data_IF_647174563790
#
_entry.id   IF_647174563790
#
_cell.length_a   1.000
_cell.length_b   1.000
_cell.length_c   1.000
_cell.angle_alpha   90.00
_cell.angle_beta   90.00
_cell.angle_gamma   90.00
#
_symmetry.space_group_name_H-M   'P 1'
#
loop_
_entity.id
_entity.type
_entity.pdbx_description
1 polymer ?
#
# COMPACT_ATOMS: atom_id res chain seq x y z
N UNK A 1 -21.29 8.55 -15.39
CA UNK A 1 -19.52 8.92 -15.04
C UNK A 1 -19.15 8.96 -14.12
N UNK A 2 -17.80 8.75 -13.59
CA UNK A 2 -17.26 8.48 -12.01
C UNK A 2 -17.35 9.85 -11.78
N UNK A 3 -18.24 10.56 -10.28
CA UNK A 3 -17.91 11.89 -10.20
C UNK A 3 -17.51 11.78 -8.18
N UNK A 4 -16.43 13.10 -8.37
CA UNK A 4 -15.22 13.09 -7.31
C UNK A 4 -16.34 13.81 -6.53
N UNK A 5 -16.34 13.39 -5.00
CA UNK A 5 -17.07 13.96 -3.79
C UNK A 5 -15.99 14.86 -3.30
N UNK A 6 -17.38 16.45 -2.88
CA UNK A 6 -16.11 17.15 -2.61
C UNK A 6 -14.55 16.95 -1.63
N UNK A 7 -15.13 15.79 -0.39
CA UNK A 7 -14.00 15.10 -0.33
C UNK A 7 -13.07 14.60 -0.72
N UNK A 8 -13.47 13.78 -2.13
CA UNK A 8 -12.36 13.24 -2.53
C UNK A 8 -11.30 14.52 -3.65
N UNK A 9 -12.30 15.58 -3.50
CA UNK A 9 -12.05 16.62 -4.43
C UNK A 9 -10.65 17.19 -3.27
N UNK A 10 -11.12 17.58 -2.08
CA UNK A 10 -10.06 18.26 -1.41
C UNK A 10 -8.64 17.36 -1.29
N UNK A 11 -8.86 15.86 -0.77
CA UNK A 11 -7.83 14.94 -0.58
C UNK A 11 -7.38 14.76 -1.72
N UNK A 12 -7.74 14.93 -3.34
CA UNK A 12 -6.71 14.86 -4.12
C UNK A 12 -5.75 17.11 -4.40
N UNK A 13 -6.21 17.88 -3.83
CA UNK A 13 -5.90 18.52 -4.18
C UNK A 13 -4.61 18.77 -3.23
N UNK A 14 -4.86 18.36 -2.11
CA UNK A 14 -3.71 17.88 -0.64
C UNK A 14 -3.08 17.16 -1.38
N UNK A 15 -3.07 15.82 -1.78
CA UNK A 15 -1.84 15.40 -2.57
C UNK A 15 -1.08 15.57 -3.71
N UNK A 16 -1.86 16.57 -5.23
CA UNK A 16 -1.56 17.17 -6.12
C UNK A 16 -0.55 18.19 -5.10
N UNK A 17 -0.73 19.20 -4.23
CA UNK A 17 0.50 20.31 -3.65
C UNK A 17 1.08 19.22 -3.39
N UNK A 18 1.19 17.95 -2.60
CA UNK A 18 2.08 17.60 -2.45
C UNK A 18 3.34 16.93 -3.16
N UNK A 19 2.55 16.50 -4.57
CA UNK A 19 3.46 15.84 -5.63
C UNK A 19 4.16 17.02 -6.24
N UNK A 20 3.26 18.46 -6.48
CA UNK A 20 3.82 19.23 -7.08
C UNK A 20 5.16 20.13 -6.61
N UNK A 21 5.40 20.24 -4.92
CA UNK A 21 6.29 20.93 -3.91
C UNK A 21 7.35 19.82 -3.62
N UNK A 22 7.11 18.04 -3.37
CA UNK A 22 8.07 17.18 -3.27
C UNK A 22 8.88 16.23 -4.27
N UNK A 23 8.00 16.31 -5.23
CA UNK A 23 8.01 15.28 -6.28
C UNK A 23 8.61 15.74 -7.54
N UNK A 24 7.95 17.04 -8.29
CA UNK A 24 8.48 17.72 -9.63
C UNK A 24 9.45 18.47 -9.21
N UNK A 25 10.29 19.03 -7.96
CA UNK A 25 11.63 19.58 -8.23
C UNK A 25 12.44 18.58 -8.69
N UNK A 26 12.29 16.89 -8.32
CA UNK A 26 13.11 15.82 -8.38
C UNK A 26 13.03 14.82 -9.50
N UNK A 27 12.57 14.91 -10.09
CA UNK A 27 11.93 14.07 -11.62
C UNK A 27 12.71 13.67 -12.55
N UNK A 28 13.24 14.69 -12.67
CA UNK A 28 15.14 14.44 -13.32
C UNK A 28 15.65 13.73 -12.52
N UNK A 29 16.18 13.63 -11.53
CA UNK A 29 16.86 12.33 -10.46
C UNK A 29 16.26 11.55 -10.55
N UNK A 30 14.81 12.24 -10.22
CA UNK A 30 13.98 9.74 -9.94
C UNK A 30 14.26 9.47 -11.14
N UNK A 31 14.00 9.59 -12.35
CA UNK A 31 13.52 9.39 -13.58
C UNK A 31 15.23 8.78 -14.30
N UNK A 32 16.19 9.50 -14.08
CA UNK A 32 17.41 9.46 -14.76
C UNK A 32 18.98 9.43 -13.98
N UNK A 33 18.71 9.85 -12.79
CA UNK A 33 19.51 9.62 -11.65
C UNK A 33 19.97 8.70 -10.49
N UNK A 34 20.39 8.94 -9.71
CA UNK A 34 20.58 8.20 -8.08
C UNK A 34 19.78 8.34 -7.24
N UNK A 35 18.75 9.10 -7.52
CA UNK A 35 17.89 9.76 -5.95
C UNK A 35 16.44 7.97 -5.76
N UNK A 36 16.90 7.40 -4.94
CA UNK A 36 16.06 7.06 -4.40
C UNK A 36 14.69 7.32 -4.35
N UNK A 37 13.50 6.85 -4.82
CA UNK A 37 11.84 7.27 -4.43
C UNK A 37 11.33 7.31 -3.11
N UNK A 38 12.02 6.11 -2.27
CA UNK A 38 11.39 5.66 -1.16
C UNK A 38 11.49 6.64 0.13
N UNK A 39 12.15 7.60 0.03
CA UNK A 39 12.19 8.50 1.29
C UNK A 39 11.10 9.20 1.11
N UNK A 40 10.78 9.60 -0.43
CA UNK A 40 9.87 10.66 -0.45
C UNK A 40 8.11 10.04 -0.36
N UNK A 41 8.35 8.45 -1.19
CA UNK A 41 7.37 7.68 -0.70
C UNK A 41 6.83 7.88 1.13
N UNK A 42 7.58 7.49 1.66
CA UNK A 42 7.72 7.84 3.25
C UNK A 42 6.70 8.44 3.75
N UNK A 43 7.76 9.91 3.35
CA UNK A 43 7.13 11.17 3.61
C UNK A 43 5.62 11.17 3.46
N UNK A 44 5.37 10.65 1.66
CA UNK A 44 3.92 10.88 1.19
C UNK A 44 3.37 10.37 2.41
N UNK A 45 2.89 9.01 2.62
CA UNK A 45 2.84 8.23 3.73
C UNK A 45 2.39 8.63 4.93
N UNK A 46 3.47 9.07 5.49
CA UNK A 46 3.03 9.81 7.04
C UNK A 46 2.75 11.38 6.62
N UNK A 47 2.67 11.72 5.77
CA UNK A 47 1.58 13.04 5.63
C UNK A 47 -0.07 12.77 5.43
N UNK A 48 0.07 12.01 4.71
CA UNK A 48 -1.66 11.29 4.73
C UNK A 48 -1.97 10.85 5.83
N UNK A 49 -1.10 9.91 6.71
CA UNK A 49 -1.36 8.91 7.75
C UNK A 49 -1.67 7.31 6.65
N UNK A 50 -1.21 6.95 5.61
CA UNK A 50 -1.50 5.68 4.64
C UNK A 50 -0.20 4.85 5.71
N UNK A 51 0.33 5.04 6.77
CA UNK A 51 1.35 4.28 7.19
C UNK A 51 0.34 3.13 8.40
N UNK A 52 -0.23 4.81 9.27
CA UNK A 52 -0.91 4.29 10.48
C UNK A 52 -2.07 3.50 10.01
N UNK A 53 -2.99 3.33 8.87
CA UNK A 53 -4.04 3.02 8.66
C UNK A 53 -3.72 2.10 8.05
N UNK A 54 -2.07 1.40 7.75
CA UNK A 54 -1.59 0.13 6.87
C UNK A 54 -2.10 -0.77 8.15
N UNK A 55 -0.95 0.24 9.36
CA UNK A 55 -0.78 -0.78 10.55
C UNK A 55 -1.82 -1.15 11.53
N UNK A 56 -2.88 -0.52 11.19
CA UNK A 56 -4.56 -0.60 12.07
C UNK A 56 -5.03 -1.80 11.23
N UNK A 57 -5.20 -1.28 10.17
CA UNK A 57 -5.75 -2.79 8.92
C UNK A 57 -4.72 -4.14 9.42
N UNK A 58 -3.62 -4.16 9.05
CA UNK A 58 -2.89 -5.59 9.19
C UNK A 58 -3.20 -5.54 11.00
N UNK A 59 -2.82 -5.03 12.16
CA UNK A 59 -3.19 -5.92 12.99
C UNK A 59 -4.32 -5.95 13.15
N UNK A 60 -5.54 -5.40 12.85
CA UNK A 60 -6.93 -6.27 12.26
C UNK A 60 -7.32 -7.33 12.08
N UNK A 61 -6.28 -7.68 10.82
CA UNK A 61 -6.76 -8.71 9.94
C UNK A 61 -5.78 -9.49 10.37
N UNK A 62 -4.47 -9.94 11.03
CA UNK A 62 -4.16 -10.69 11.96
C UNK A 62 -4.59 -11.48 13.18
N UNK A 63 -4.94 -10.25 14.09
CA UNK A 63 -5.71 -10.47 15.08
C UNK A 63 -7.16 -11.24 14.75
N UNK A 64 -7.69 -11.45 13.49
CA UNK A 64 -8.63 -11.99 13.01
C UNK A 64 -8.28 -13.36 13.05
N UNK A 65 -7.04 -13.42 11.75
CA UNK A 65 -6.70 -14.43 11.20
C UNK A 65 -6.10 -15.90 12.62
N UNK A 66 -5.59 -15.05 13.72
CA UNK A 66 -5.49 -16.16 15.26
C UNK A 66 -6.52 -16.40 16.11
N UNK A 67 -7.51 -15.48 15.17
CA UNK A 67 -8.81 -16.01 15.93
C UNK A 67 -9.83 -17.22 15.72
N UNK A 68 -9.97 -16.88 13.99
CA UNK A 68 -10.25 -18.30 13.55
C UNK A 68 -9.40 -19.57 13.50
N UNK A 69 -8.21 -19.14 13.23
CA UNK A 69 -7.23 -20.46 13.82
C UNK A 69 -7.40 -20.88 15.59
N UNK A 70 -7.74 -20.27 16.06
CA UNK A 70 -8.07 -21.01 17.22
C UNK A 70 -9.02 -21.48 17.25
N UNK A 71 -10.65 -20.54 16.50
CA UNK A 71 -11.54 -21.22 16.95
C UNK A 71 -11.78 -22.87 15.80
N UNK A 72 -11.14 -23.30 15.17
CA UNK A 72 -11.09 -23.97 14.34
C UNK A 72 -10.31 -25.35 15.24
N UNK A 73 -9.20 -24.60 15.64
CA UNK A 73 -8.18 -25.87 16.54
C UNK A 73 -9.14 -26.35 17.81
N UNK A 74 -10.24 -25.71 18.21
CA UNK A 74 -11.40 -25.63 19.45
C UNK A 74 -12.45 -26.56 18.65
N UNK A 75 -12.75 -26.77 17.31
CA UNK A 75 -13.88 -27.70 16.48
C UNK A 75 -14.87 -26.66 16.76
N UNK A 76 -14.41 -25.41 16.77
CA UNK A 76 -16.06 -24.18 16.56
C UNK A 76 -15.94 -23.47 15.28
N UNK A 77 -17.57 -23.37 14.85
CA UNK A 77 -17.43 -21.96 13.53
C UNK A 77 -16.64 -20.90 14.01
N UNK A 78 -16.05 -21.03 12.60
CA UNK A 78 -15.10 -19.37 12.16
C UNK A 78 -16.36 -18.59 12.68
N UNK A 79 -15.72 -17.14 13.20
CA UNK A 79 -16.53 -15.86 12.87
C UNK A 79 -16.38 -15.49 11.40
N UNK A 80 -17.89 -15.18 11.11
CA UNK A 80 -18.42 -14.76 9.61
C UNK A 80 -17.02 -13.85 9.25
N UNK A 81 -16.62 -14.37 7.51
CA UNK A 81 -16.19 -13.56 6.75
C UNK A 81 -17.05 -11.98 7.00
N UNK A 82 -15.60 -11.53 7.62
CA UNK A 82 -16.49 -9.66 7.15
C UNK A 82 -16.64 -9.42 5.65
N UNK A 83 -18.02 -9.13 5.52
CA UNK A 83 -18.03 -8.65 3.80
C UNK A 83 -16.83 -7.55 3.26
N UNK A 84 -16.02 -7.62 2.48
CA UNK A 84 -15.95 -6.56 1.93
C UNK A 84 -16.59 -5.55 1.75
N UNK A 85 -16.54 -4.16 2.65
CA UNK A 85 -17.21 -3.13 2.54
C UNK A 85 -16.67 -2.91 0.72
N UNK A 86 -17.80 -2.52 0.20
CA UNK A 86 -17.76 -1.88 -1.36
C UNK A 86 -17.99 -0.72 -0.71
N UNK A 87 -16.99 -0.20 0.10
CA UNK A 87 -17.39 1.87 -0.29
C UNK A 87 -16.43 2.38 -0.80
N UNK A 88 -16.71 3.79 -0.86
CA UNK A 88 -16.34 4.87 -1.22
C UNK A 88 -14.48 5.08 -0.89
N UNK A 89 -14.17 3.70 0.04
CA UNK A 89 -12.44 3.33 -0.14
C UNK A 89 -11.80 3.30 -1.45
N UNK A 90 -12.32 2.78 -2.41
CA UNK A 90 -11.81 2.05 -3.70
C UNK A 90 -11.55 4.13 -4.36
N UNK A 91 -12.59 4.93 -4.41
CA UNK A 91 -11.93 6.32 -4.67
C UNK A 91 -10.65 6.96 -4.14
N UNK A 92 -10.35 6.86 -2.87
CA UNK A 92 -9.44 7.52 -2.32
C UNK A 92 -8.02 6.71 -1.95
N UNK A 93 -7.91 5.93 -2.52
CA UNK A 93 -6.64 5.15 -2.91
C UNK A 93 -6.45 5.20 -4.36
N UNK A 94 -7.31 5.55 -5.16
CA UNK A 94 -6.56 5.96 -6.71
C UNK A 94 -5.91 7.63 -6.75
N UNK A 95 -6.53 8.51 -5.81
CA UNK A 95 -6.08 9.80 -5.57
C UNK A 95 -4.65 9.57 -5.92
N UNK A 96 -3.87 9.50 -4.86
CA UNK A 96 -2.21 9.07 -4.74
C UNK A 96 -1.78 8.69 -6.28
N UNK A 97 -2.10 7.25 -6.75
CA UNK A 97 -1.65 6.73 -7.82
C UNK A 97 -1.82 8.05 -9.26
N UNK A 98 -3.33 8.60 -9.18
CA UNK A 98 -3.32 9.69 -10.14
C UNK A 98 -2.04 10.64 -10.10
N UNK A 99 -2.20 11.02 -8.97
CA UNK A 99 -0.95 11.98 -8.86
C UNK A 99 0.28 12.22 -8.88
N UNK A 100 0.57 10.65 -8.49
CA UNK A 100 1.77 10.29 -8.81
C UNK A 100 1.86 9.97 -10.08
N UNK A 101 0.98 9.27 -11.11
CA UNK A 101 1.75 9.28 -12.54
C UNK A 101 1.56 10.69 -13.28
N UNK A 102 0.90 11.56 -12.88
CA UNK A 102 0.70 12.89 -13.80
C UNK A 102 2.16 13.37 -13.91
N UNK A 103 3.31 13.45 -12.65
CA UNK A 103 4.28 13.76 -12.29
C UNK A 103 5.51 12.75 -12.66
N UNK A 104 5.76 11.34 -12.27
CA UNK A 104 6.55 10.39 -11.92
C UNK A 104 6.23 9.01 -11.81
N UNK A 105 5.46 8.42 -13.13
CA UNK A 105 4.86 7.29 -13.23
C UNK A 105 5.87 6.02 -12.48
N UNK A 106 6.80 6.07 -12.16
CA UNK A 106 8.27 5.30 -11.63
C UNK A 106 8.06 5.17 -10.75
N UNK A 107 7.36 6.25 -9.87
CA UNK A 107 7.42 6.12 -8.45
C UNK A 107 5.78 5.05 -7.37
N UNK A 108 5.05 5.08 -8.62
CA UNK A 108 3.85 4.27 -8.72
C UNK A 108 4.28 2.75 -8.62
N UNK A 109 4.96 2.30 -9.87
CA UNK A 109 5.94 1.42 -9.65
C UNK A 109 7.19 0.95 -8.44
N UNK A 110 6.99 1.71 -8.02
CA UNK A 110 8.34 1.54 -6.99
C UNK A 110 7.47 1.46 -5.75
N UNK A 111 6.76 2.11 -5.44
CA UNK A 111 5.50 1.64 -4.54
C UNK A 111 4.55 0.26 -4.70
N UNK A 112 3.94 0.04 -5.97
CA UNK A 112 2.91 -1.18 -6.21
C UNK A 112 4.02 -2.67 -5.73
N UNK A 113 5.25 -2.69 -6.71
CA UNK A 113 6.35 -3.83 -6.05
C UNK A 113 6.15 -4.06 -4.52
N UNK A 114 6.48 -3.31 -4.27
CA UNK A 114 6.74 -3.47 -2.48
C UNK A 114 5.49 -3.83 -1.65
N UNK A 115 4.57 -3.28 -2.15
CA UNK A 115 3.08 -3.18 -1.11
C UNK A 115 2.39 -4.10 -1.93
N UNK A 116 2.31 -3.87 -3.53
CA UNK A 116 1.38 -4.49 -3.90
C UNK A 116 1.70 -6.16 -4.58
N UNK A 117 3.01 -5.98 -5.31
CA UNK A 117 3.13 -7.74 -5.41
C UNK A 117 3.57 -8.03 -3.94
N UNK A 118 5.06 -8.00 -3.46
CA UNK A 118 5.73 -8.66 -2.70
C UNK A 118 4.62 -8.62 -1.03
N UNK A 119 4.35 -8.05 -0.63
CA UNK A 119 3.31 -7.74 0.38
C UNK A 119 1.92 -8.73 0.04
N UNK A 120 1.73 -8.57 -1.38
CA UNK A 120 -0.06 -9.02 -1.16
C UNK A 120 0.95 -10.90 -1.44
N UNK A 121 2.09 -11.43 -2.10
CA UNK A 121 2.51 -12.74 -2.31
C UNK A 121 2.14 -13.08 -0.55
N UNK A 122 2.89 -12.81 0.18
CA UNK A 122 3.20 -13.07 1.58
C UNK A 122 1.79 -12.90 2.26
N UNK A 123 0.84 -11.75 2.21
CA UNK A 123 -0.19 -11.92 2.88
C UNK A 123 -1.43 -12.85 2.08
N UNK A 124 -1.41 -13.17 1.10
CA UNK A 124 -2.44 -14.08 0.71
C UNK A 124 -1.82 -15.34 0.88
N UNK A 125 0.01 -16.18 1.02
CA UNK A 125 0.30 -17.57 0.79
C UNK A 125 1.18 -17.53 2.81
N UNK A 126 1.40 -17.01 2.95
CA UNK A 126 1.83 -16.62 4.33
C UNK A 126 1.63 -17.08 5.21
N UNK A 127 2.65 -17.77 6.09
CA UNK A 127 1.86 -18.14 7.14
C UNK A 127 1.63 -17.20 8.50
N UNK A 128 0.60 -16.63 9.17
CA UNK A 128 0.66 -15.51 10.40
C UNK A 128 2.22 -14.90 10.60
N UNK A 129 3.11 -16.26 11.00
CA UNK A 129 4.55 -15.48 11.31
C UNK A 129 5.12 -15.38 10.79
N UNK A 130 5.21 -15.78 9.15
CA UNK A 130 5.69 -14.89 8.21
C UNK A 130 4.61 -13.79 7.76
N UNK A 131 4.04 -13.65 7.66
CA UNK A 131 2.77 -12.29 8.00
C UNK A 131 3.62 -11.44 8.98
N UNK A 132 3.25 -11.45 9.98
CA UNK A 132 3.53 -10.36 11.46
C UNK A 132 5.05 -10.35 10.76
N UNK A 133 6.40 -11.00 10.82
CA UNK A 133 7.66 -10.82 10.67
C UNK A 133 8.06 -10.15 9.10
N UNK A 134 7.59 -9.81 8.00
CA UNK A 134 7.92 -9.58 6.88
C UNK A 134 6.51 -8.43 6.11
N UNK A 135 5.39 -8.78 6.33
CA UNK A 135 4.29 -7.93 5.35
C UNK A 135 3.73 -6.77 5.88
N UNK A 136 4.19 -5.99 7.23
CA UNK A 136 3.72 -5.18 7.72
C UNK A 136 5.18 -4.10 7.57
N UNK A 137 6.37 -4.17 7.61
CA UNK A 137 7.36 -3.23 7.25
C UNK A 137 7.28 -2.74 5.44
N UNK A 138 6.56 -3.76 4.62
CA UNK A 138 6.75 -3.62 3.34
C UNK A 138 5.18 -2.82 3.01
N UNK A 139 4.47 -2.83 3.78
CA UNK A 139 2.48 -2.06 3.42
C UNK A 139 3.16 -0.62 3.73
N UNK A 140 3.59 -0.61 5.03
CA UNK A 140 4.30 0.68 5.53
C UNK A 140 5.24 1.22 4.64
N UNK A 141 6.25 0.89 3.90
CA UNK A 141 7.71 1.05 2.93
C UNK A 141 8.67 1.27 4.19
N UNK A 142 8.74 0.54 5.03
CA UNK A 142 9.70 0.50 6.50
C UNK A 142 10.96 -0.40 5.72
N UNK A 143 10.32 -1.57 4.85
CA UNK A 143 11.24 -1.81 3.86
C UNK A 143 11.28 -1.96 2.88
N UNK A 144 11.75 -1.81 1.84
CA UNK A 144 11.41 -1.78 0.42
C UNK A 144 11.50 -3.57 -0.10
N UNK A 145 10.25 -3.68 -0.86
CA UNK A 145 10.11 -5.66 -1.40
C UNK A 145 10.61 -5.28 -3.00
N UNK A 146 11.33 -6.23 -3.46
CA UNK A 146 11.61 -6.35 -4.64
C UNK A 146 11.10 -8.16 -5.18
N UNK A 147 10.74 -7.68 -6.44
CA UNK A 147 9.70 -9.33 -7.26
C UNK A 147 10.53 -10.04 -7.91
N UNK A 148 11.34 -10.94 -8.00
CA UNK A 148 12.16 -11.56 -8.75
C UNK A 148 11.63 -12.51 -9.03
N UNK A 149 10.75 -12.29 -10.61
CA UNK A 149 10.09 -13.55 -11.12
C UNK A 149 10.29 -13.72 -12.38
N UNK A 150 11.64 -13.07 -13.07
CA UNK A 150 11.93 -13.03 -14.30
C UNK A 150 12.86 -13.66 -14.91
N UNK A 151 13.21 -14.98 -14.91
CA UNK A 151 14.16 -15.40 -15.18
C UNK A 151 14.74 -15.37 -17.11
N UNK A 152 16.61 -15.55 -16.75
CA UNK A 152 16.77 -15.68 -18.53
C UNK A 152 16.19 -16.84 -19.46
N UNK A 153 15.77 -16.60 -20.23
CA UNK A 153 15.40 -17.04 -21.21
C UNK A 153 13.61 -17.77 -21.00
N UNK A 154 12.85 -16.87 -20.06
CA UNK A 154 11.15 -16.74 -20.00
C UNK A 154 10.94 -15.85 -21.11
#
# INVERSE_FOLDING_TARGET
>A
MFEWSDEHQMIREAVKRFVDEEIRPHVDELEHGDLPPYDILRKLFATFGMDAMARDRFKKQIEREKSVAAAVARGEEPPPAKEARGGDGGGLSLIPIIELCRVCPGMVTAMGVSMGLTSSAIMSKGTTAQKERWALDLLTMDKVGAWAITEPGS
#
